data_IF_579303143670
#
_entry.id   IF_579303143670
#
_cell.length_a   1.000
_cell.length_b   1.000
_cell.length_c   1.000
_cell.angle_alpha   90.00
_cell.angle_beta   90.00
_cell.angle_gamma   90.00
#
_symmetry.space_group_name_H-M   'P 1'
#
loop_
_entity.id
_entity.type
_entity.pdbx_description
1 polymer ?
#
# COMPACT_ATOMS: atom_id res chain seq x y z
N UNK A 1 15.67 24.41 3.14
CA UNK A 1 15.61 24.99 4.66
C UNK A 1 16.89 25.33 4.70
N UNK A 2 17.77 26.43 4.95
CA UNK A 2 19.19 26.35 5.62
C UNK A 2 18.96 26.62 7.17
N UNK A 3 19.03 26.02 7.82
CA UNK A 3 18.98 26.62 9.33
C UNK A 3 20.62 27.54 8.83
N UNK A 4 20.73 28.51 8.80
CA UNK A 4 22.08 29.53 9.27
C UNK A 4 22.24 29.84 10.44
N UNK A 5 23.41 28.98 11.27
CA UNK A 5 23.79 28.98 11.96
C UNK A 5 23.54 28.82 13.27
N UNK A 6 23.19 27.89 13.65
CA UNK A 6 23.02 27.78 15.31
C UNK A 6 24.08 27.07 15.89
N UNK A 7 24.49 28.01 17.24
CA UNK A 7 25.51 27.80 17.85
C UNK A 7 25.00 26.55 18.84
N UNK A 8 25.78 25.82 19.00
CA UNK A 8 25.81 24.56 19.74
C UNK A 8 27.25 24.29 21.34
N UNK A 9 26.58 24.38 22.49
CA UNK A 9 27.42 24.06 23.61
C UNK A 9 27.68 22.84 24.00
N UNK A 10 28.70 22.33 24.44
CA UNK A 10 29.12 21.18 24.84
C UNK A 10 28.05 20.42 25.62
N UNK A 11 27.98 19.14 25.25
CA UNK A 11 26.83 18.51 25.40
C UNK A 11 25.49 18.56 25.09
N UNK A 12 25.29 19.90 24.60
CA UNK A 12 23.90 20.02 24.19
C UNK A 12 23.41 19.12 22.98
N UNK A 13 21.96 19.26 22.46
CA UNK A 13 21.27 18.60 21.92
C UNK A 13 20.49 19.01 20.86
N UNK A 14 21.00 18.95 19.26
CA UNK A 14 20.36 19.79 18.47
C UNK A 14 19.18 18.74 18.00
N UNK A 15 18.21 19.11 17.73
CA UNK A 15 17.06 18.39 16.82
C UNK A 15 16.62 19.38 15.95
N UNK A 16 16.95 18.99 14.63
CA UNK A 16 16.50 18.96 13.62
C UNK A 16 15.04 18.91 12.85
N UNK A 17 13.88 19.53 13.11
CA UNK A 17 12.72 19.02 12.25
C UNK A 17 12.79 19.00 10.88
N UNK A 18 12.52 17.99 10.14
CA UNK A 18 12.59 17.21 8.70
C UNK A 18 10.65 17.69 8.28
N UNK A 19 10.10 18.46 7.46
CA UNK A 19 8.60 18.43 7.54
C UNK A 19 8.98 17.99 5.73
N UNK A 20 7.88 17.50 5.28
CA UNK A 20 7.38 16.68 3.95
C UNK A 20 6.13 17.04 3.98
N UNK A 21 6.17 18.00 2.72
CA UNK A 21 4.54 18.35 2.97
C UNK A 21 4.51 18.43 0.86
N UNK A 22 4.47 17.00 0.45
CA UNK A 22 4.63 16.72 -1.39
C UNK A 22 3.44 17.62 -2.06
N UNK A 23 3.32 18.22 -2.99
CA UNK A 23 2.23 18.01 -3.88
C UNK A 23 1.49 16.88 -4.67
N UNK A 24 3.05 16.70 -4.94
CA UNK A 24 2.96 15.89 -6.45
C UNK A 24 3.45 14.00 -5.71
N UNK A 25 2.75 13.21 -6.22
CA UNK A 25 2.79 11.60 -5.71
C UNK A 25 4.05 11.03 -6.30
N UNK A 26 5.26 11.13 -6.20
CA UNK A 26 6.34 10.95 -6.59
C UNK A 26 7.51 10.47 -5.49
N UNK A 27 8.68 10.02 -5.65
CA UNK A 27 9.66 9.69 -4.53
C UNK A 27 10.33 10.98 -4.87
N UNK A 28 11.03 11.39 -3.27
CA UNK A 28 11.85 12.27 -3.13
C UNK A 28 12.68 12.24 -2.79
N UNK A 29 13.77 12.40 -3.96
CA UNK A 29 15.41 12.53 -3.03
C UNK A 29 16.27 13.63 -2.45
N UNK A 30 16.63 13.34 -1.16
CA UNK A 30 17.09 15.02 -0.43
C UNK A 30 18.46 14.09 -0.06
N UNK A 31 19.14 15.41 0.33
CA UNK A 31 20.40 15.28 1.08
C UNK A 31 20.40 16.31 2.73
N UNK A 32 20.50 15.69 3.86
CA UNK A 32 20.59 16.76 4.50
C UNK A 32 22.14 17.28 5.12
N UNK A 33 22.47 17.80 5.21
CA UNK A 33 24.47 18.51 4.93
C UNK A 33 23.95 19.18 6.26
N UNK A 34 24.68 18.16 7.46
CA UNK A 34 25.25 19.11 8.45
C UNK A 34 26.95 19.52 8.58
N UNK A 35 26.92 20.39 8.66
CA UNK A 35 28.42 21.23 8.50
C UNK A 35 28.28 22.13 10.17
N UNK A 36 29.63 21.29 10.75
CA UNK A 36 29.88 21.96 12.21
C UNK A 36 31.40 22.85 11.74
N UNK A 37 31.66 23.70 12.67
CA UNK A 37 32.60 24.83 12.06
C UNK A 37 32.52 25.80 12.98
N UNK A 38 33.92 25.95 13.55
CA UNK A 38 34.67 26.78 14.65
C UNK A 38 33.38 27.66 14.83
N UNK A 39 32.98 28.43 15.76
CA UNK A 39 32.17 29.36 15.67
C UNK A 39 32.82 30.75 15.20
N UNK A 40 34.32 30.72 15.66
CA UNK A 40 35.23 32.44 15.35
C UNK A 40 35.61 31.93 13.32
N UNK A 41 35.74 30.77 12.81
CA UNK A 41 35.63 30.38 11.42
C UNK A 41 37.26 29.73 11.50
N UNK A 42 37.75 29.77 12.12
CA UNK A 42 39.52 29.05 12.45
C UNK A 42 39.25 27.69 12.35
N UNK A 43 40.45 27.11 11.50
CA UNK A 43 40.26 25.65 11.83
C UNK A 43 40.60 25.33 13.76
N UNK A 44 40.10 24.37 13.64
CA UNK A 44 40.83 23.48 15.35
C UNK A 44 41.95 22.93 15.00
N UNK A 45 43.14 23.26 16.17
CA UNK A 45 44.67 22.62 16.24
C UNK A 45 44.29 20.73 16.09
N UNK A 46 45.01 20.35 15.60
CA UNK A 46 45.12 19.15 15.53
C UNK A 46 46.46 18.44 16.64
N UNK A 47 46.70 17.96 17.66
CA UNK A 47 47.61 17.81 18.12
C UNK A 47 47.91 16.39 18.07
N UNK A 48 47.36 15.46 17.68
CA UNK A 48 47.85 13.82 17.30
C UNK A 48 47.15 13.81 16.04
N UNK A 49 47.79 13.86 14.64
CA UNK A 49 47.58 13.06 13.31
C UNK A 49 47.21 12.09 13.34
N UNK A 50 47.78 11.13 14.18
CA UNK A 50 48.24 9.49 14.02
C UNK A 50 46.77 9.01 14.20
N UNK A 51 45.76 9.67 15.05
CA UNK A 51 45.07 8.73 15.83
C UNK A 51 43.71 8.79 15.41
N UNK A 52 43.35 9.92 14.35
CA UNK A 52 42.40 10.08 13.68
C UNK A 52 41.75 8.76 12.99
N UNK A 53 41.17 8.10 13.62
CA UNK A 53 40.70 6.32 13.08
C UNK A 53 40.29 6.57 11.50
N UNK A 54 40.42 5.28 10.97
CA UNK A 54 40.37 5.37 9.36
C UNK A 54 38.59 5.69 9.08
N UNK A 55 38.07 5.74 10.13
CA UNK A 55 36.72 5.31 10.04
C UNK A 55 35.82 6.95 10.37
N UNK A 56 36.56 7.81 9.85
CA UNK A 56 35.82 9.52 10.47
C UNK A 56 35.90 9.95 9.12
N UNK A 57 35.51 9.62 8.04
CA UNK A 57 35.08 10.18 6.64
C UNK A 57 34.19 11.44 6.77
N UNK A 58 33.87 11.78 7.77
CA UNK A 58 32.94 12.86 8.16
C UNK A 58 33.80 13.99 8.38
N UNK A 59 35.57 14.05 8.57
CA UNK A 59 36.30 15.73 8.85
C UNK A 59 37.06 16.08 7.38
N UNK A 60 36.71 17.29 7.39
CA UNK A 60 37.38 18.10 6.45
C UNK A 60 38.58 18.66 6.72
N UNK A 61 39.53 18.47 6.65
CA UNK A 61 40.89 18.95 6.59
C UNK A 61 41.83 19.68 5.83
N UNK A 62 42.10 21.13 6.40
CA UNK A 62 43.08 21.47 5.81
C UNK A 62 44.33 21.24 5.22
N UNK A 63 45.02 22.08 4.01
CA UNK A 63 46.23 21.38 3.55
C UNK A 63 47.41 21.82 4.21
N UNK A 64 47.09 22.81 6.55
CA UNK A 64 48.21 22.41 6.76
C UNK A 64 48.20 21.05 7.93
N UNK A 65 47.03 20.29 7.74
CA UNK A 65 46.90 19.10 8.93
C UNK A 65 45.52 19.70 9.87
N UNK A 66 45.32 20.80 9.96
CA UNK A 66 43.96 21.44 10.86
C UNK A 66 42.54 20.87 10.42
N UNK A 67 41.90 20.98 11.33
CA UNK A 67 40.25 20.53 10.87
C UNK A 67 39.82 21.84 10.98
N UNK A 68 39.26 21.47 9.23
CA UNK A 68 38.87 22.61 9.07
C UNK A 68 37.11 22.85 9.35
N UNK A 69 36.45 21.11 9.35
CA UNK A 69 34.97 21.43 9.40
C UNK A 69 34.63 19.74 9.83
N UNK A 70 33.57 19.44 10.11
CA UNK A 70 33.12 18.21 10.49
C UNK A 70 31.93 18.24 9.56
N UNK A 71 31.74 17.18 8.43
CA UNK A 71 30.79 17.15 7.64
C UNK A 71 30.12 15.64 7.98
N UNK A 72 28.76 16.19 8.14
CA UNK A 72 27.86 14.41 7.65
C UNK A 72 26.92 15.07 6.47
N UNK A 73 26.83 14.19 6.04
CA UNK A 73 25.60 13.75 5.02
C UNK A 73 24.60 12.87 5.26
N UNK A 74 23.34 13.02 5.35
CA UNK A 74 21.96 11.98 5.64
C UNK A 74 21.33 11.87 4.14
N UNK A 75 21.27 10.91 3.67
CA UNK A 75 20.32 10.50 2.28
C UNK A 75 19.19 10.61 3.04
N UNK A 76 18.22 11.28 3.03
CA UNK A 76 16.64 11.55 3.03
C UNK A 76 15.65 11.18 1.57
N UNK A 77 15.01 10.09 1.72
CA UNK A 77 14.00 9.72 0.58
C UNK A 77 12.58 9.27 1.08
N UNK A 78 11.95 10.88 0.74
CA UNK A 78 10.66 11.03 0.82
C UNK A 78 9.92 10.01 0.23
N UNK A 79 8.74 9.77 0.42
CA UNK A 79 7.54 8.76 -0.57
C UNK A 79 6.43 9.34 0.20
N UNK A 80 5.51 9.63 -0.79
CA UNK A 80 4.64 10.62 -0.62
C UNK A 80 3.59 9.79 -0.22
N UNK A 81 2.35 9.66 0.51
CA UNK A 81 1.35 8.96 1.24
C UNK A 81 0.60 9.71 1.20
N UNK A 82 -0.40 9.61 0.66
CA UNK A 82 -2.08 9.91 0.41
C UNK A 82 -2.94 9.74 2.12
N UNK A 83 -2.41 11.28 2.78
CA UNK A 83 -3.42 11.48 4.03
C UNK A 83 -4.60 11.58 3.43
N UNK A 84 -5.25 10.34 3.00
CA UNK A 84 -7.10 10.16 2.94
C UNK A 84 -7.91 10.06 4.04
N UNK A 85 -7.71 11.85 5.25
CA UNK A 85 -8.45 11.30 6.35
C UNK A 85 -9.67 10.88 7.32
N UNK A 86 -10.51 10.96 5.72
CA UNK A 86 -12.07 10.88 6.11
C UNK A 86 -12.90 9.75 4.86
N UNK A 87 -12.18 8.84 4.61
CA UNK A 87 -12.39 7.58 3.77
C UNK A 87 -13.39 6.60 4.40
N UNK A 88 -15.02 6.72 4.25
CA UNK A 88 -15.55 5.83 4.14
C UNK A 88 -15.39 4.45 4.12
N UNK A 89 -15.12 3.58 4.43
CA UNK A 89 -14.45 2.71 3.90
C UNK A 89 -15.16 1.72 3.09
N UNK A 90 -14.78 1.18 1.79
CA UNK A 90 -15.44 0.14 0.83
C UNK A 90 -16.02 -1.01 1.60
N UNK A 91 -17.57 -1.05 1.87
CA UNK A 91 -17.62 -2.06 2.49
C UNK A 91 -18.60 -3.14 1.49
N UNK A 92 -17.41 -4.21 1.20
CA UNK A 92 -17.95 -5.84 0.68
C UNK A 92 -18.54 -6.77 1.51
N UNK A 93 -19.56 -7.16 1.42
CA UNK A 93 -20.72 -7.89 2.01
C UNK A 93 -21.67 -9.03 1.82
N UNK A 94 -21.69 -9.80 2.32
CA UNK A 94 -22.96 -11.14 1.83
C UNK A 94 -22.25 -11.90 2.97
N UNK A 95 -23.32 -13.39 2.89
CA UNK A 95 -23.38 -14.06 3.64
C UNK A 95 -22.56 -15.50 3.79
N UNK A 96 -22.16 -15.98 4.56
CA UNK A 96 -21.20 -16.80 4.79
C UNK A 96 -22.07 -18.29 3.77
N UNK A 97 -20.69 -18.71 3.05
CA UNK A 97 -20.74 -19.75 1.93
C UNK A 97 -21.49 -18.97 0.62
N UNK A 98 -21.83 -17.72 0.64
CA UNK A 98 -22.21 -17.04 -0.83
C UNK A 98 -21.01 -17.12 -1.40
N UNK A 99 -20.80 -16.38 -2.11
CA UNK A 99 -19.72 -15.14 -3.12
C UNK A 99 -20.30 -13.80 -3.48
N UNK A 100 -19.56 -12.54 -3.68
CA UNK A 100 -20.36 -11.83 -3.87
C UNK A 100 -18.99 -11.12 -4.96
N UNK A 101 -19.62 -10.53 -6.10
CA UNK A 101 -18.02 -9.55 -6.85
C UNK A 101 -19.21 -8.12 -6.57
N UNK A 102 -17.88 -7.09 -6.61
CA UNK A 102 -18.01 -5.74 -5.75
C UNK A 102 -17.37 -5.12 -6.62
N UNK A 103 -17.74 -3.44 -7.76
CA UNK A 103 -16.83 -3.05 -8.37
C UNK A 103 -16.52 -1.67 -7.01
N UNK A 104 -15.37 -1.33 -6.97
CA UNK A 104 -14.90 -0.46 -6.22
C UNK A 104 -14.01 0.46 -6.87
N UNK A 105 -14.51 1.79 -7.06
CA UNK A 105 -13.45 3.38 -7.77
C UNK A 105 -12.71 3.55 -6.40
N UNK A 106 -11.43 3.61 -6.80
CA UNK A 106 -10.43 4.52 -6.40
C UNK A 106 -10.41 5.47 -7.10
N UNK A 107 -10.00 6.85 -5.91
CA UNK A 107 -9.04 8.06 -7.01
C UNK A 107 -8.08 8.60 -6.74
N UNK A 108 -7.09 8.64 -7.47
CA UNK A 108 -5.50 8.96 -7.34
C UNK A 108 -5.26 10.18 -7.53
N UNK A 109 -5.64 11.08 -6.77
CA UNK A 109 -5.36 12.51 -6.53
C UNK A 109 -3.60 12.84 -6.65
N UNK A 110 -3.07 13.71 -6.96
CA UNK A 110 -1.75 14.36 -7.09
C UNK A 110 -1.00 13.25 -8.20
N UNK A 111 -1.46 12.86 -8.91
CA UNK A 111 -0.47 11.68 -9.90
C UNK A 111 0.26 12.76 -10.86
N UNK A 112 1.51 12.30 -11.51
CA UNK A 112 2.32 13.40 -12.19
C UNK A 112 1.76 13.37 -13.72
N UNK A 113 1.37 14.61 -13.83
CA UNK A 113 0.95 14.47 -15.38
C UNK A 113 1.95 13.98 -16.33
N UNK A 114 1.97 12.96 -17.53
CA UNK A 114 2.54 12.19 -18.63
C UNK A 114 2.80 11.15 -18.35
N UNK A 115 2.73 10.17 -17.37
CA UNK A 115 3.17 8.72 -17.21
C UNK A 115 2.34 7.80 -17.72
N UNK A 116 1.29 8.03 -18.39
CA UNK A 116 0.48 7.38 -19.30
C UNK A 116 -0.23 8.04 -20.69
N UNK A 117 0.17 8.69 -21.41
CA UNK A 117 0.21 8.52 -23.13
C UNK A 117 0.64 7.23 -23.77
N UNK A 118 -0.62 6.36 -23.11
CA UNK A 118 -0.42 5.16 -24.83
C UNK A 118 -1.63 5.93 -25.42
N UNK A 119 -2.03 6.03 -26.58
CA UNK A 119 -2.96 6.51 -26.92
C UNK A 119 -3.69 5.35 -27.64
N UNK A 120 -4.65 4.96 -27.33
CA UNK A 120 -5.61 4.07 -27.76
C UNK A 120 -5.84 4.53 -29.48
N UNK A 121 -5.16 3.62 -30.40
CA UNK A 121 -5.39 3.74 -31.02
C UNK A 121 -6.43 3.07 -31.90
N UNK A 122 -7.26 4.18 -32.30
CA UNK A 122 -8.79 3.77 -32.75
C UNK A 122 -8.16 3.39 -33.79
N UNK A 123 -8.00 2.32 -34.88
CA UNK A 123 -8.21 2.37 -36.63
C UNK A 123 -9.29 1.48 -36.67
N UNK A 124 -10.45 2.74 -36.83
CA UNK A 124 -11.48 2.31 -37.88
C UNK A 124 -11.22 2.08 -39.06
N UNK A 125 -11.01 0.38 -39.80
CA UNK A 125 -11.13 0.18 -41.07
C UNK A 125 -12.09 -0.98 -41.26
N UNK A 126 -12.75 -0.62 -42.36
CA UNK A 126 -14.18 -1.44 -42.46
C UNK A 126 -14.05 -3.06 -43.32
N UNK A 127 -14.62 -4.03 -42.80
CA UNK A 127 -14.70 -5.26 -43.79
C UNK A 127 -13.50 -6.14 -43.89
N UNK A 128 -13.54 -7.69 -43.63
CA UNK A 128 -15.01 -8.43 -43.84
C UNK A 128 -14.06 -9.67 -42.92
N UNK A 129 -15.67 -10.92 -42.69
CA UNK A 129 -15.42 -12.44 -42.69
C UNK A 129 -14.81 -12.95 -42.29
N UNK A 130 -15.31 -14.08 -41.31
CA UNK A 130 -15.22 -15.23 -40.63
C UNK A 130 -14.46 -15.78 -39.93
N UNK A 131 -14.85 -16.73 -38.72
CA UNK A 131 -13.96 -17.23 -37.59
C UNK A 131 -13.07 -17.63 -36.62
N UNK A 132 -12.76 -18.49 -36.00
CA UNK A 132 -12.54 -17.98 -34.60
C UNK A 132 -11.33 -18.49 -34.14
N UNK A 133 -10.30 -17.53 -33.31
CA UNK A 133 -9.54 -18.45 -32.57
C UNK A 133 -8.67 -17.42 -31.45
N UNK A 134 -9.20 -17.76 -30.28
CA UNK A 134 -8.69 -18.15 -29.08
C UNK A 134 -6.90 -17.06 -28.81
N UNK A 135 -7.09 -16.05 -28.42
CA UNK A 135 -5.92 -15.28 -27.58
C UNK A 135 -6.85 -15.83 -25.61
N UNK A 136 -6.10 -16.91 -25.46
CA UNK A 136 -5.91 -16.23 -23.63
C UNK A 136 -4.88 -15.49 -23.39
N UNK A 137 -5.30 -14.96 -22.50
CA UNK A 137 -4.72 -13.94 -21.50
C UNK A 137 -3.97 -14.48 -20.66
N UNK A 138 -2.91 -15.01 -20.18
CA UNK A 138 -2.69 -16.21 -18.97
C UNK A 138 -2.40 -15.10 -17.79
N UNK A 139 -3.45 -14.90 -16.79
CA UNK A 139 -2.85 -14.10 -15.96
C UNK A 139 -1.60 -15.09 -14.73
N UNK A 140 -0.62 -15.09 -15.00
CA UNK A 140 0.04 -15.86 -13.69
C UNK A 140 -0.55 -15.03 -12.51
N UNK A 141 -1.49 -16.36 -11.79
CA UNK A 141 -1.44 -16.03 -10.60
C UNK A 141 -0.02 -16.71 -9.61
N UNK A 142 0.79 -15.64 -8.90
CA UNK A 142 1.50 -16.42 -7.38
C UNK A 142 2.22 -15.64 -7.27
N UNK A 143 1.85 -14.98 -5.85
CA UNK A 143 2.29 -14.09 -5.06
C UNK A 143 2.16 -12.95 -4.93
N UNK A 144 1.22 -12.11 -4.58
CA UNK A 144 1.15 -10.48 -3.96
C UNK A 144 0.80 -9.89 -4.85
N UNK A 145 1.44 -9.81 -6.28
CA UNK A 145 1.53 -8.61 -6.91
C UNK A 145 0.76 -8.92 -8.33
N UNK A 146 0.02 -8.23 -8.59
CA UNK A 146 -0.60 -8.17 -10.38
C UNK A 146 -0.01 -6.62 -11.13
N UNK A 147 0.38 -6.70 -11.27
CA UNK A 147 1.03 -5.89 -12.69
C UNK A 147 0.42 -5.62 -14.17
N UNK A 148 -0.11 -4.39 -13.86
CA UNK A 148 -0.95 -4.31 -15.61
C UNK A 148 -1.24 -2.58 -15.59
N UNK A 149 -0.05 -2.21 -16.42
CA UNK A 149 -0.17 -0.85 -16.74
C UNK A 149 0.44 0.33 -15.83
N UNK A 150 1.68 -0.07 -14.98
CA UNK A 150 2.66 0.32 -14.22
C UNK A 150 2.31 0.43 -12.61
N UNK A 151 0.86 0.34 -12.42
CA UNK A 151 0.13 0.61 -11.17
C UNK A 151 0.67 -0.61 -10.21
N UNK A 152 1.42 -0.76 -9.64
CA UNK A 152 1.50 -1.85 -8.15
C UNK A 152 -0.11 -1.93 -7.34
N UNK A 153 -0.70 -2.74 -6.73
CA UNK A 153 -1.82 -2.75 -5.72
C UNK A 153 -1.65 -4.08 -5.37
N UNK A 154 -1.78 -3.78 -4.12
CA UNK A 154 -1.88 -4.79 -2.79
C UNK A 154 -3.15 -4.71 -2.00
N UNK A 155 -3.75 -5.82 -0.82
CA UNK A 155 -4.38 -6.05 -0.30
C UNK A 155 -3.51 -6.17 1.73
N UNK A 156 -3.53 -4.82 1.83
CA UNK A 156 -2.21 -5.07 3.24
C UNK A 156 -3.51 -5.29 4.39
N UNK A 157 -3.21 -6.23 5.61
CA UNK A 157 -4.18 -6.74 6.56
C UNK A 157 -3.64 -5.95 7.72
N UNK A 158 -3.98 -5.72 8.63
CA UNK A 158 -3.63 -5.00 9.89
C UNK A 158 -2.87 -6.30 11.26
N UNK A 159 -3.40 -7.72 10.59
CA UNK A 159 -2.49 -8.74 11.40
C UNK A 159 -2.68 -9.98 10.60
N UNK A 160 -1.47 -10.78 11.13
CA UNK A 160 -1.16 -12.23 10.05
C UNK A 160 -2.60 -13.07 10.38
N UNK A 161 -3.47 -12.83 11.73
CA UNK A 161 -4.50 -13.74 11.91
C UNK A 161 -5.39 -13.22 10.66
N UNK A 162 -5.50 -11.25 10.43
CA UNK A 162 -6.87 -11.22 10.10
C UNK A 162 -6.54 -11.83 7.96
N UNK A 163 -4.76 -11.87 7.77
CA UNK A 163 -4.78 -12.01 6.51
C UNK A 163 -5.13 -13.27 6.48
N UNK A 164 -4.66 -14.22 7.11
CA UNK A 164 -4.88 -15.96 7.44
C UNK A 164 -6.44 -16.30 7.20
N UNK A 165 -7.03 -15.36 7.41
CA UNK A 165 -8.55 -15.47 7.68
C UNK A 165 -9.36 -15.19 6.10
N UNK A 166 -8.43 -13.80 5.59
CA UNK A 166 -9.22 -13.11 4.62
C UNK A 166 -8.52 -13.13 3.04
N UNK A 167 -7.14 -13.12 3.05
CA UNK A 167 -6.37 -13.41 2.19
C UNK A 167 -6.93 -14.54 0.80
N UNK A 168 -7.10 -15.74 1.57
CA UNK A 168 -7.42 -17.21 0.12
C UNK A 168 -9.18 -16.53 -0.32
N UNK A 169 -9.88 -15.81 0.90
CA UNK A 169 -11.26 -15.41 0.65
C UNK A 169 -11.94 -14.15 -0.53
N UNK A 170 -10.91 -13.42 -0.63
CA UNK A 170 -10.65 -12.15 -1.36
C UNK A 170 -9.46 -12.16 -2.85
N UNK A 171 -10.35 -11.99 -3.77
CA UNK A 171 -9.94 -11.89 -5.16
C UNK A 171 -9.44 -10.28 -5.15
N UNK A 172 -8.78 -9.79 -6.17
CA UNK A 172 -8.94 -8.40 -6.57
C UNK A 172 -8.41 -8.31 -7.51
N UNK A 173 -8.95 -7.82 -8.33
CA UNK A 173 -7.69 -7.36 -10.15
C UNK A 173 -8.36 -6.02 -10.57
N UNK A 174 -7.93 -5.23 -11.44
CA UNK A 174 -7.99 -4.06 -12.11
C UNK A 174 -8.49 -4.15 -13.15
N UNK A 175 -10.14 -3.93 -12.96
CA UNK A 175 -10.51 -3.81 -14.30
C UNK A 175 -10.73 -2.66 -14.98
N UNK A 176 -10.56 -1.85 -14.93
CA UNK A 176 -10.26 -1.13 -15.44
C UNK A 176 -9.27 0.71 -15.05
N UNK A 177 -9.62 1.34 -15.98
CA UNK A 177 -8.36 3.23 -15.36
C UNK A 177 -9.20 4.03 -16.65
N UNK A 178 -9.36 4.87 -15.97
CA UNK A 178 -9.53 6.11 -16.08
C UNK A 178 -9.43 7.32 -15.85
N UNK A 179 -8.66 8.28 -16.96
CA UNK A 179 -8.03 9.23 -16.28
C UNK A 179 -8.72 10.82 -16.73
N UNK A 180 -8.61 11.61 -16.14
CA UNK A 180 -9.04 13.02 -16.13
C UNK A 180 -8.45 13.82 -16.85
N UNK A 181 -8.05 14.11 -17.96
CA UNK A 181 -7.39 15.16 -18.38
C UNK A 181 -7.59 16.47 -18.09
N UNK A 182 -8.53 16.96 -17.15
CA UNK A 182 -8.53 18.46 -16.98
C UNK A 182 -7.93 18.38 -15.05
N UNK A 183 -8.69 16.93 -14.46
CA UNK A 183 -8.08 16.97 -13.23
C UNK A 183 -7.08 16.47 -12.84
N UNK A 184 -6.08 15.83 -13.76
CA UNK A 184 -4.87 15.16 -13.36
C UNK A 184 -5.21 13.48 -12.72
N UNK A 185 -6.92 13.62 -12.37
CA UNK A 185 -6.96 12.77 -11.16
C UNK A 185 -7.27 11.21 -11.88
N UNK A 186 -6.19 10.08 -11.84
CA UNK A 186 -6.59 8.76 -12.40
C UNK A 186 -7.73 8.21 -11.15
N UNK A 187 -8.69 7.77 -11.94
CA UNK A 187 -9.53 6.54 -11.36
C UNK A 187 -9.03 5.30 -11.82
N UNK A 188 -9.23 4.54 -10.57
CA UNK A 188 -8.67 2.79 -11.05
C UNK A 188 -10.13 2.25 -10.61
N UNK A 189 -10.71 1.28 -11.25
CA UNK A 189 -11.60 0.43 -10.90
C UNK A 189 -11.43 -1.38 -10.67
N UNK A 190 -11.62 -1.46 -9.60
CA UNK A 190 -11.26 -2.88 -9.20
C UNK A 190 -12.47 -3.77 -8.67
N UNK A 191 -12.22 -5.19 -9.89
CA UNK A 191 -13.03 -5.66 -9.22
C UNK A 191 -13.19 -6.32 -8.07
N UNK A 192 -13.67 -6.84 -6.82
CA UNK A 192 -13.29 -7.50 -5.89
C UNK A 192 -14.06 -8.19 -5.56
N UNK A 193 -13.46 -9.63 -5.35
CA UNK A 193 -14.38 -11.09 -5.36
C UNK A 193 -14.41 -11.59 -3.79
N UNK A 194 -14.88 -11.92 -2.96
CA UNK A 194 -15.39 -12.27 -1.69
C UNK A 194 -16.35 -13.16 -1.52
N UNK A 195 -15.89 -14.43 -1.11
CA UNK A 195 -16.39 -15.91 -1.21
C UNK A 195 -16.14 -16.22 0.40
N UNK A 196 -16.69 -16.00 1.59
CA UNK A 196 -16.42 -15.90 2.90
C UNK A 196 -17.17 -17.39 3.33
N UNK A 197 -16.66 -18.43 3.92
CA UNK A 197 -17.36 -19.61 4.61
C UNK A 197 -17.68 -19.80 6.02
N UNK A 198 -17.33 -18.75 6.54
CA UNK A 198 -17.64 -18.47 8.16
C UNK A 198 -17.79 -16.86 8.61
N UNK A 199 -18.99 -16.70 9.52
CA UNK A 199 -18.98 -15.38 10.06
C UNK A 199 -18.10 -14.64 10.66
N UNK A 200 -17.86 -13.77 9.43
CA UNK A 200 -16.75 -12.69 10.12
C UNK A 200 -16.62 -10.69 9.20
N UNK A 201 -15.89 -10.38 10.16
CA UNK A 201 -16.08 -8.79 9.93
C UNK A 201 -14.53 -8.27 10.49
N UNK A 202 -13.79 -7.97 9.03
CA UNK A 202 -12.53 -7.69 8.98
C UNK A 202 -12.41 -6.44 8.30
N UNK A 203 -11.42 -5.73 8.50
CA UNK A 203 -10.47 -4.63 7.98
C UNK A 203 -9.60 -4.72 7.33
N UNK A 204 -9.44 -4.32 6.17
CA UNK A 204 -7.93 -4.44 5.06
C UNK A 204 -7.74 -2.77 4.35
N UNK A 205 -6.85 -2.62 3.66
CA UNK A 205 -6.14 -1.61 3.02
C UNK A 205 -5.88 -2.17 1.79
N UNK A 206 -6.53 -1.37 0.94
CA UNK A 206 -5.82 -1.39 -0.53
C UNK A 206 -4.70 -0.61 -0.62
N UNK A 207 -4.06 -1.12 -0.78
CA UNK A 207 -2.39 0.11 -1.48
C UNK A 207 -2.28 0.05 -2.87
N UNK A 208 -2.23 1.50 -3.36
CA UNK A 208 -2.12 1.39 -4.09
C UNK A 208 -0.31 2.21 -4.51
N UNK A 209 0.60 1.74 -5.49
CA UNK A 209 1.40 2.95 -5.65
C UNK A 209 1.53 2.92 -7.02
N UNK A 210 2.21 3.84 -7.44
CA UNK A 210 2.29 4.38 -8.95
C UNK A 210 3.76 4.38 -9.16
N UNK A 211 4.20 4.06 -10.55
CA UNK A 211 5.47 4.04 -10.81
C UNK A 211 6.32 5.07 -10.66
N UNK A 212 5.76 6.39 -10.20
CA UNK A 212 6.69 7.58 -9.51
C UNK A 212 6.96 7.04 -8.09
N UNK A 213 6.20 5.88 -7.28
CA UNK A 213 6.39 5.77 -6.06
C UNK A 213 5.60 6.65 -5.17
N UNK A 214 4.59 7.30 -5.66
CA UNK A 214 3.21 7.73 -4.34
C UNK A 214 2.58 6.74 -4.26
N UNK A 215 2.36 6.53 -2.88
CA UNK A 215 0.93 5.94 -2.65
C UNK A 215 0.29 6.11 -1.92
N UNK A 216 -1.16 5.09 -2.05
CA UNK A 216 -2.58 5.62 -1.80
C UNK A 216 -3.10 4.55 -1.00
N UNK A 217 -3.91 4.97 -0.21
CA UNK A 217 -4.29 3.54 0.96
C UNK A 217 -6.02 3.56 1.08
N UNK A 218 -6.35 3.18 1.01
CA UNK A 218 -8.09 2.58 0.56
C UNK A 218 -8.50 1.97 1.79
N UNK A 219 -9.23 2.55 2.55
CA UNK A 219 -9.18 1.45 3.76
C UNK A 219 -10.99 0.64 2.96
N UNK A 220 -10.79 -0.60 3.20
CA UNK A 220 -11.84 -1.79 3.17
C UNK A 220 -12.66 -2.26 4.34
N UNK A 221 -13.90 -2.84 4.03
CA UNK A 221 -14.55 -3.52 5.66
C UNK A 221 -14.91 -5.04 4.34
N UNK A 222 -14.77 -6.10 5.19
CA UNK A 222 -15.41 -7.25 4.54
C UNK A 222 -16.04 -7.69 5.66
N UNK A 223 -17.73 -8.10 5.51
CA UNK A 223 -18.40 -8.62 6.39
C UNK A 223 -19.27 -9.34 5.85
N UNK A 224 -19.03 -10.87 6.52
CA UNK A 224 -19.80 -12.22 6.57
C UNK A 224 -20.73 -12.68 7.11
N UNK A 225 -22.07 -12.86 6.78
CA UNK A 225 -23.15 -12.43 7.84
C UNK A 225 -23.18 -13.80 8.01
N UNK A 226 -24.57 -14.26 8.84
CA UNK A 226 -25.04 -15.64 8.90
C UNK A 226 -25.59 -16.13 7.70
N UNK A 227 -25.40 -17.41 7.53
CA UNK A 227 -25.54 -18.18 6.38
C UNK A 227 -27.24 -18.13 6.32
N UNK A 228 -27.84 -18.87 5.27
CA UNK A 228 -28.93 -19.26 5.00
C UNK A 228 -29.05 -20.44 5.66
N UNK A 229 -30.65 -20.26 6.95
CA UNK A 229 -30.66 -21.86 7.27
C UNK A 229 -30.61 -22.78 5.78
N UNK A 230 -29.93 -23.80 5.99
CA UNK A 230 -30.18 -24.35 4.63
C UNK A 230 -31.39 -25.25 4.60
N UNK A 231 -31.63 -26.02 6.02
CA UNK A 231 -33.64 -26.65 6.43
C UNK A 231 -33.54 -26.58 7.66
N UNK A 232 -34.97 -26.49 7.96
CA UNK A 232 -35.61 -26.86 9.42
C UNK A 232 -35.91 -27.61 9.99
N UNK A 233 -35.29 -28.51 10.56
CA UNK A 233 -35.82 -30.07 11.26
C UNK A 233 -36.63 -29.73 12.21
N UNK A 234 -38.06 -29.75 11.99
CA UNK A 234 -38.90 -29.86 13.04
C UNK A 234 -39.17 -30.98 13.59
N UNK A 235 -39.42 -31.21 15.09
CA UNK A 235 -39.25 -32.17 15.71
C UNK A 235 -40.84 -32.05 16.68
N UNK A 236 -41.37 -32.57 16.46
CA UNK A 236 -42.72 -32.76 17.21
C UNK A 236 -42.72 -33.69 18.05
N UNK A 237 -43.49 -33.36 19.57
CA UNK A 237 -43.52 -34.04 20.44
C UNK A 237 -44.64 -34.36 20.61
N UNK A 238 -45.13 -35.99 21.37
CA UNK A 238 -46.63 -36.58 20.98
C UNK A 238 -47.18 -35.81 22.33
N UNK A 239 -46.76 -35.09 23.76
CA UNK A 239 -47.27 -34.75 25.25
C UNK A 239 -46.11 -34.39 25.94
N UNK A 240 -46.46 -33.25 26.81
CA UNK A 240 -45.80 -32.98 27.99
C UNK A 240 -45.18 -34.34 28.95
N UNK A 241 -43.89 -34.23 29.47
CA UNK A 241 -43.59 -35.47 30.63
C UNK A 241 -43.43 -36.73 29.94
N UNK A 242 -43.18 -36.85 28.80
CA UNK A 242 -42.64 -38.11 27.92
C UNK A 242 -41.59 -37.94 27.84
N UNK A 243 -40.78 -39.11 27.70
CA UNK A 243 -38.96 -38.90 27.16
C UNK A 243 -39.53 -39.54 25.76
N UNK A 244 -38.47 -38.58 25.23
CA UNK A 244 -38.37 -39.05 23.97
C UNK A 244 -36.62 -38.83 23.46
N UNK A 245 -36.16 -39.83 22.67
CA UNK A 245 -34.76 -39.80 22.50
C UNK A 245 -34.59 -39.68 20.81
N UNK A 246 -33.95 -38.58 20.64
CA UNK A 246 -33.43 -37.91 18.84
C UNK A 246 -32.03 -38.69 18.81
N UNK A 247 -31.90 -39.65 17.78
CA UNK A 247 -30.39 -39.93 17.26
C UNK A 247 -30.32 -39.00 16.06
N UNK A 248 -29.42 -38.45 16.20
CA UNK A 248 -28.65 -37.94 14.46
C UNK A 248 -27.78 -38.71 13.97
N UNK A 249 -27.39 -38.95 12.64
CA UNK A 249 -26.42 -40.30 12.27
C UNK A 249 -26.10 -39.64 11.29
N UNK A 250 -24.67 -38.72 11.28
CA UNK A 250 -24.12 -37.97 9.97
C UNK A 250 -23.33 -39.30 9.34
N UNK A 251 -24.06 -38.80 7.62
CA UNK A 251 -22.96 -39.76 7.04
C UNK A 251 -22.37 -39.02 5.62
N UNK A 252 -20.91 -39.06 5.77
CA UNK A 252 -20.30 -37.99 4.45
C UNK A 252 -20.24 -39.24 3.39
N UNK A 253 -20.49 -38.97 2.35
CA UNK A 253 -20.67 -39.76 1.26
C UNK A 253 -20.28 -38.49 0.37
N UNK A 254 -18.74 -38.62 -0.31
CA UNK A 254 -17.35 -38.56 -0.86
C UNK A 254 -17.80 -39.15 -2.44
N UNK A 255 -18.14 -38.10 -3.02
CA UNK A 255 -17.94 -38.66 -4.55
C UNK A 255 -17.16 -38.37 -5.13
#
# INVERSE_FOLDING_TARGET
FYLTGTQLAPKERLDIPVLFMPDIMKVYEAVVVIHVMRENGENWPCEDSAEFNKDLKSVTVAENGEIQGILWIYPVHGIPEALQQKLVPAVVRCRARQRVEKRVKVLLTGVVPGVTAVPATGNSAIVNTNDPDNIQEEVQVTGGFSTTLGFQYELQYQSNEIKSQLESLVGMHLVQREQDTESGIITLIFNIVFAPNKLMRNKAVLVVQCPTGGVWKFPMLFIAMEPEVDDVINIEAVGLNKESIVGFKLTSQTR
#
